data_IF_120126262644
#
_entry.id   IF_120126262644
#
_cell.length_a   1.000
_cell.length_b   1.000
_cell.length_c   1.000
_cell.angle_alpha   90.00
_cell.angle_beta   90.00
_cell.angle_gamma   90.00
#
_symmetry.space_group_name_H-M   'P 1'
#
loop_
_entity.id
_entity.type
_entity.pdbx_description
1 polymer ?
#
# COMPACT_ATOMS: atom_id res chain seq x y z
N UNK A 1 21.50 16.20 9.82
CA UNK A 1 20.12 16.44 10.10
C UNK A 1 19.49 16.79 11.60
N UNK A 2 18.91 17.58 11.28
CA UNK A 2 18.29 17.97 13.06
C UNK A 2 17.38 17.00 13.79
N UNK A 3 17.58 16.38 15.26
CA UNK A 3 16.71 15.75 15.48
C UNK A 3 15.46 15.78 15.56
N UNK A 4 14.84 16.84 15.21
CA UNK A 4 13.47 17.03 14.86
C UNK A 4 13.30 16.79 13.88
N UNK A 5 13.83 16.55 12.63
CA UNK A 5 13.69 16.54 11.15
C UNK A 5 13.64 14.94 10.70
N UNK A 6 14.65 13.72 11.82
CA UNK A 6 14.74 12.73 11.78
C UNK A 6 13.34 12.30 12.42
N UNK A 7 12.93 12.47 13.41
CA UNK A 7 11.41 12.59 14.39
C UNK A 7 10.23 12.65 13.17
N UNK A 8 10.24 13.47 12.30
CA UNK A 8 8.85 14.26 11.76
C UNK A 8 9.14 12.39 10.57
N UNK A 9 10.27 12.33 10.11
CA UNK A 9 10.34 11.39 8.81
C UNK A 9 10.04 10.03 9.60
N UNK A 10 10.73 9.90 10.86
CA UNK A 10 10.18 8.23 11.41
C UNK A 10 8.60 8.42 11.85
N UNK A 11 8.25 9.15 12.37
CA UNK A 11 7.01 9.17 12.55
C UNK A 11 5.94 9.57 11.50
N UNK A 12 5.78 9.80 10.38
CA UNK A 12 5.24 9.78 8.88
C UNK A 12 5.27 8.75 8.35
N UNK A 13 6.52 7.84 8.49
CA UNK A 13 6.67 6.44 8.04
C UNK A 13 5.96 5.41 8.90
N UNK A 14 5.87 5.38 10.07
CA UNK A 14 5.33 4.25 11.18
C UNK A 14 3.76 4.71 11.05
N UNK A 15 3.56 6.10 10.84
CA UNK A 15 1.68 6.36 10.85
C UNK A 15 1.33 5.79 9.41
N UNK A 16 2.06 5.85 8.38
CA UNK A 16 1.66 5.36 7.28
C UNK A 16 1.50 3.48 7.55
N UNK A 17 2.72 3.21 7.99
CA UNK A 17 2.55 1.79 8.04
C UNK A 17 1.46 0.82 8.69
N UNK A 18 0.82 2.04 10.52
CA UNK A 18 0.32 1.95 10.99
C UNK A 18 -1.35 1.60 10.44
N UNK A 19 -1.44 2.63 9.71
CA UNK A 19 -2.64 2.70 9.27
C UNK A 19 -2.76 1.62 8.07
N UNK A 20 -2.23 1.54 6.84
CA UNK A 20 -2.02 0.52 6.26
C UNK A 20 -2.22 -0.86 6.92
N UNK A 21 -1.11 -1.18 7.77
CA UNK A 21 -1.84 -2.10 8.52
C UNK A 21 -2.86 -2.46 9.17
N UNK A 22 -3.06 -1.42 9.72
CA UNK A 22 -4.60 -1.07 10.29
C UNK A 22 -5.50 -1.78 9.35
N UNK A 23 -5.93 -0.87 8.21
CA UNK A 23 -6.55 -1.15 7.28
C UNK A 23 -6.79 -2.65 6.78
N UNK A 24 -5.69 -3.12 6.38
CA UNK A 24 -5.49 -4.86 6.14
C UNK A 24 -6.27 -5.67 6.79
N UNK A 25 -5.31 -5.28 8.10
CA UNK A 25 -5.73 -6.32 9.31
C UNK A 25 -7.22 -6.80 9.53
N UNK A 26 -8.07 -5.28 9.64
CA UNK A 26 -9.20 -4.48 9.76
C UNK A 26 -10.11 -6.02 8.28
N UNK A 27 -9.53 -5.40 7.23
CA UNK A 27 -10.01 -6.30 6.12
C UNK A 27 -9.76 -7.86 6.19
N UNK A 28 -8.63 -8.13 6.72
CA UNK A 28 -8.84 -9.69 7.39
C UNK A 28 -8.97 -10.68 7.72
N UNK A 29 -9.60 -9.30 9.12
CA UNK A 29 -10.15 -10.11 10.67
C UNK A 29 -11.68 -10.63 9.63
N UNK A 30 -12.30 -8.96 8.96
CA UNK A 30 -13.90 -9.55 8.34
C UNK A 30 -13.48 -10.64 7.55
N UNK A 31 -13.08 -10.52 6.60
CA UNK A 31 -12.61 -11.85 5.56
C UNK A 31 -11.95 -12.82 5.36
N UNK A 32 -11.05 -12.91 6.80
CA UNK A 32 -10.15 -13.96 6.73
C UNK A 32 -10.83 -15.44 6.70
N UNK A 33 -10.52 -16.69 6.94
CA UNK A 33 -10.88 -17.95 6.55
C UNK A 33 -11.26 -18.41 8.22
N UNK A 34 -10.64 -17.84 9.36
CA UNK A 34 -11.40 -17.70 10.54
C UNK A 34 -12.94 -16.92 10.71
N UNK A 35 -13.32 -16.26 9.93
CA UNK A 35 -14.06 -15.62 10.18
C UNK A 35 -15.63 -16.14 10.17
N UNK A 36 -15.54 -17.63 10.22
CA UNK A 36 -16.74 -19.06 10.78
C UNK A 36 -17.75 -18.89 11.29
N UNK A 37 -17.30 -17.55 12.45
CA UNK A 37 -18.05 -17.14 13.93
C UNK A 37 -18.58 -15.87 13.71
N UNK A 38 -18.18 -14.83 12.69
CA UNK A 38 -18.18 -13.49 13.40
C UNK A 38 -18.69 -12.96 12.48
N UNK A 39 -19.15 -13.07 11.21
CA UNK A 39 -19.56 -12.53 9.82
C UNK A 39 -20.75 -13.51 9.09
N UNK A 40 -21.39 -14.72 9.29
CA UNK A 40 -22.43 -14.92 8.77
C UNK A 40 -23.51 -14.41 8.53
N UNK A 41 -23.90 -13.05 8.19
CA UNK A 41 -24.32 -12.20 7.62
C UNK A 41 -23.28 -11.28 6.75
N UNK A 42 -22.24 -11.61 6.42
CA UNK A 42 -21.35 -11.12 5.01
C UNK A 42 -20.82 -12.44 4.22
N UNK A 43 -21.46 -13.74 4.87
CA UNK A 43 -21.32 -14.92 3.87
C UNK A 43 -22.21 -15.58 2.52
N UNK A 44 -22.50 -14.09 2.35
CA UNK A 44 -23.63 -14.00 1.29
C UNK A 44 -22.46 -13.88 0.31
N UNK A 45 -22.30 -14.70 -0.86
CA UNK A 45 -21.89 -14.87 -2.38
C UNK A 45 -22.24 -12.97 -2.89
N UNK A 46 -22.23 -12.42 -2.24
CA UNK A 46 -22.29 -10.77 -2.85
C UNK A 46 -21.28 -9.78 -2.65
N UNK A 47 -20.60 -10.31 -3.77
CA UNK A 47 -19.12 -9.39 -4.12
C UNK A 47 -19.45 -8.20 -3.43
N UNK A 48 -20.55 -7.09 -3.72
CA UNK A 48 -21.45 -5.86 -3.47
C UNK A 48 -21.18 -5.49 -2.40
N UNK A 49 -21.57 -6.86 -1.36
CA UNK A 49 -21.21 -6.42 0.17
C UNK A 49 -19.54 -5.94 0.62
N UNK A 50 -19.05 -7.52 0.39
CA UNK A 50 -17.38 -7.25 0.19
C UNK A 50 -17.00 -5.46 -0.21
N UNK A 51 -17.21 -5.58 -1.67
CA UNK A 51 -16.84 -4.37 -1.66
C UNK A 51 -17.32 -3.06 -0.70
N UNK A 52 -18.27 -3.19 -0.65
CA UNK A 52 -18.93 -1.97 0.37
C UNK A 52 -17.43 -2.06 1.72
N UNK A 53 -17.48 -3.18 2.10
CA UNK A 53 -16.78 -3.51 3.84
C UNK A 53 -15.39 -2.93 3.12
N UNK A 54 -14.79 -3.46 2.41
CA UNK A 54 -13.20 -3.31 1.42
C UNK A 54 -13.31 -1.76 1.46
N UNK A 55 -14.27 -0.92 0.63
CA UNK A 55 -14.02 0.35 0.48
C UNK A 55 -14.04 1.30 1.79
N UNK A 56 -14.79 0.62 2.92
CA UNK A 56 -15.34 1.94 3.98
C UNK A 56 -13.77 1.22 5.03
N UNK A 57 -13.87 0.54 5.14
CA UNK A 57 -12.32 0.19 5.84
C UNK A 57 -11.04 1.26 5.25
N UNK A 58 -11.07 0.89 3.98
CA UNK A 58 -9.84 2.11 3.05
C UNK A 58 -10.22 3.58 3.44
N UNK A 59 -11.26 3.67 3.04
CA UNK A 59 -11.61 5.21 3.05
C UNK A 59 -11.74 5.65 5.00
N UNK A 60 -11.75 5.05 5.58
CA UNK A 60 -11.69 5.23 7.08
C UNK A 60 -9.94 5.04 7.16
N UNK A 61 -9.37 4.31 6.94
CA UNK A 61 -7.65 4.35 6.43
C UNK A 61 -7.28 5.25 6.08
N UNK A 62 -7.72 5.65 5.25
CA UNK A 62 -7.20 6.96 4.33
C UNK A 62 -7.61 8.17 4.97
N UNK A 63 -8.97 8.17 5.59
CA UNK A 63 -9.21 9.21 6.71
C UNK A 63 -8.07 9.97 7.37
N UNK A 64 -7.98 8.79 8.35
CA UNK A 64 -7.28 8.68 9.35
C UNK A 64 -5.71 9.01 9.19
N UNK A 65 -5.52 8.58 7.79
CA UNK A 65 -4.25 9.35 7.48
C UNK A 65 -3.98 10.73 7.17
N UNK A 66 -5.15 11.00 6.80
CA UNK A 66 -5.05 11.93 6.05
C UNK A 66 -5.03 13.13 7.48
N UNK A 67 -5.99 12.98 8.48
CA UNK A 67 -5.86 13.86 9.58
C UNK A 67 -4.52 13.58 10.82
N UNK A 68 -3.45 12.47 10.00
CA UNK A 68 -2.28 12.40 10.72
C UNK A 68 -1.72 13.34 10.39
N UNK A 69 -1.52 13.28 8.92
CA UNK A 69 -1.08 14.70 7.80
C UNK A 69 -1.32 15.97 8.21
N UNK A 70 -2.51 16.30 8.33
CA UNK A 70 -3.20 17.61 8.44
C UNK A 70 -2.75 17.93 10.22
N UNK A 71 -2.66 17.10 10.99
CA UNK A 71 -2.24 17.66 12.62
C UNK A 71 -0.45 17.91 12.55
N UNK A 72 -0.11 17.08 11.65
CA UNK A 72 1.57 16.91 11.67
C UNK A 72 2.28 18.29 10.69
N UNK A 73 1.50 18.45 9.67
CA UNK A 73 2.00 20.14 9.17
C UNK A 73 0.75 20.84 9.00
N UNK A 74 -0.07 21.05 9.99
CA UNK A 74 -0.96 22.33 10.37
C UNK A 74 -1.52 22.55 9.16
N UNK A 75 -2.84 21.77 8.64
CA UNK A 75 -3.48 21.60 7.28
C UNK A 75 -4.78 21.95 7.59
N UNK A 76 -5.63 22.19 6.98
CA UNK A 76 -6.92 21.81 6.24
C UNK A 76 -7.47 19.99 6.86
N UNK A 77 -7.63 19.92 8.48
CA UNK A 77 -8.25 18.37 8.13
C UNK A 77 -8.93 18.35 7.31
N UNK A 78 -10.32 18.72 7.07
CA UNK A 78 -11.24 18.48 6.50
C UNK A 78 -10.90 18.02 4.84
N UNK A 79 -10.35 19.00 4.40
CA UNK A 79 -9.52 19.02 3.08
C UNK A 79 -8.77 17.88 3.05
N UNK A 80 -7.87 17.74 3.83
CA UNK A 80 -6.74 16.39 3.86
C UNK A 80 -7.30 15.26 4.01
N UNK A 81 -8.98 14.56 4.83
CA UNK A 81 -8.87 13.97 5.30
C UNK A 81 -10.16 13.20 4.05
N UNK A 82 -10.96 14.08 3.34
CA UNK A 82 -11.43 13.59 1.98
C UNK A 82 -10.32 13.30 0.63
N UNK A 83 -9.42 13.66 0.53
CA UNK A 83 -8.78 13.74 -0.12
C UNK A 83 -7.84 12.30 0.14
N UNK A 84 -7.37 12.17 1.08
CA UNK A 84 -6.80 10.59 1.35
C UNK A 84 -7.46 9.82 1.22
N UNK A 85 -8.68 9.83 1.72
CA UNK A 85 -9.73 9.13 2.15
C UNK A 85 -10.01 8.48 0.76
N UNK A 86 -10.53 9.44 -0.58
CA UNK A 86 -10.61 9.09 -1.84
C UNK A 86 -9.57 8.70 -2.63
N UNK A 87 -8.36 9.07 -2.05
CA UNK A 87 -7.00 8.48 -3.32
C UNK A 87 -6.67 7.19 -2.32
N UNK A 88 -7.36 6.90 -1.50
CA UNK A 88 -6.88 5.41 -0.62
C UNK A 88 -7.77 4.35 -1.33
N UNK A 89 -8.86 4.80 -0.98
CA UNK A 89 -9.86 4.33 -1.97
C UNK A 89 -9.89 3.69 -3.56
N UNK A 90 -9.57 4.80 -4.21
CA UNK A 90 -9.00 3.94 -5.79
C UNK A 90 -7.73 3.53 -5.61
N UNK A 91 -6.98 3.35 -4.75
CA UNK A 91 -5.73 2.76 -4.77
C UNK A 91 -6.54 0.89 -4.46
N UNK A 92 -7.38 0.76 -3.54
CA UNK A 92 -8.00 -0.25 -3.67
C UNK A 92 -9.14 -1.30 -5.07
N UNK A 93 -9.24 -0.50 -5.88
CA UNK A 93 -9.32 -0.68 -7.38
C UNK A 93 -8.47 -1.08 -8.17
N UNK A 94 -7.11 -0.38 -8.16
CA UNK A 94 -6.09 -0.69 -8.49
C UNK A 94 -5.70 -2.10 -8.29
N UNK A 95 -5.91 -2.47 -6.93
CA UNK A 95 -5.30 -3.48 -6.05
C UNK A 95 -6.59 -4.80 -6.78
N UNK A 96 -7.48 -4.50 -6.48
CA UNK A 96 -8.57 -5.36 -6.96
C UNK A 96 -8.19 -5.75 -8.34
N UNK A 97 -7.57 -4.53 -8.97
CA UNK A 97 -7.73 -4.94 -10.96
C UNK A 97 -5.96 -5.91 -11.10
N UNK A 98 -5.34 -5.57 -10.12
CA UNK A 98 -3.97 -6.30 -10.33
C UNK A 98 -4.06 -7.47 -9.85
N UNK A 99 -4.43 -7.99 -8.70
CA UNK A 99 -5.03 -9.24 -8.18
C UNK A 99 -6.05 -10.18 -9.18
N UNK A 100 -6.95 -9.74 -9.84
CA UNK A 100 -7.29 -10.35 -10.79
C UNK A 100 -6.54 -10.55 -12.11
N UNK A 101 -5.94 -9.34 -12.35
CA UNK A 101 -4.88 -9.47 -13.79
C UNK A 101 -4.14 -10.59 -13.63
N UNK A 102 -3.11 -11.20 -12.41
CA UNK A 102 -2.27 -11.73 -11.98
C UNK A 102 -3.16 -13.67 -12.17
N UNK A 103 -4.32 -13.43 -11.59
CA UNK A 103 -4.87 -14.93 -11.63
C UNK A 103 -5.53 -15.08 -12.94
N UNK A 104 -6.03 -14.35 -13.62
CA UNK A 104 -5.62 -14.79 -14.78
C UNK A 104 -4.43 -14.81 -15.74
N UNK A 105 -3.55 -14.03 -15.52
CA UNK A 105 -2.30 -14.20 -15.68
C UNK A 105 -1.56 -15.61 -15.32
N UNK A 106 -1.97 -15.87 -14.35
CA UNK A 106 -1.75 -17.41 -13.68
C UNK A 106 -2.23 -18.46 -14.38
N UNK A 107 -3.39 -18.32 -14.50
CA UNK A 107 -4.30 -19.20 -15.57
C UNK A 107 -3.91 -19.79 -16.54
N UNK A 108 -3.10 -18.22 -17.43
CA UNK A 108 -2.38 -18.34 -18.72
C UNK A 108 -1.49 -19.10 -18.32
N UNK A 109 -0.55 -18.37 -17.95
CA UNK A 109 0.75 -19.18 -17.54
C UNK A 109 1.07 -20.57 -17.10
N UNK A 110 0.02 -21.33 -16.46
CA UNK A 110 0.08 -22.69 -16.15
C UNK A 110 -0.20 -23.27 -17.58
N UNK A 111 -0.91 -22.61 -18.47
CA UNK A 111 -0.69 -23.33 -20.47
C UNK A 111 0.39 -23.16 -20.74
N UNK A 112 1.14 -22.33 -20.32
CA UNK A 112 2.27 -21.97 -20.93
C UNK A 112 3.13 -22.77 -20.64
N UNK A 113 3.30 -22.80 -19.12
CA UNK A 113 4.16 -24.11 -18.37
C UNK A 113 4.21 -25.45 -18.29
N UNK A 114 3.48 -25.45 -19.58
CA UNK A 114 3.63 -26.98 -20.13
C UNK A 114 4.27 -26.94 -21.38
N UNK A 115 4.69 -26.16 -21.95
CA UNK A 115 5.87 -25.69 -23.22
C UNK A 115 6.98 -25.23 -22.26
N UNK A 116 7.63 -24.67 -21.48
CA UNK A 116 8.22 -24.03 -21.54
C UNK A 116 9.09 -25.09 -20.44
N UNK A 117 10.40 -24.94 -19.87
CA UNK A 117 11.09 -26.00 -18.72
C UNK A 117 10.70 -25.24 -17.90
N UNK A 118 10.96 -26.19 -16.45
CA UNK A 118 9.87 -25.79 -14.96
C UNK A 118 11.03 -24.70 -14.57
N UNK A 119 10.52 -23.67 -14.84
CA UNK A 119 11.50 -22.49 -13.89
C UNK A 119 11.22 -22.21 -12.38
N UNK A 120 11.85 -22.94 -11.45
CA UNK A 120 11.28 -22.92 -9.75
C UNK A 120 10.95 -21.51 -9.30
N UNK A 121 10.33 -21.13 -9.10
CA UNK A 121 10.20 -19.45 -9.15
C UNK A 121 9.33 -18.24 -9.84
N UNK A 122 8.57 -19.07 -10.83
CA UNK A 122 8.24 -18.24 -12.03
C UNK A 122 7.12 -17.56 -11.15
N UNK A 123 6.72 -17.82 -9.81
CA UNK A 123 5.24 -17.47 -9.31
C UNK A 123 6.02 -16.37 -8.94
N UNK A 124 7.55 -16.35 -8.06
CA UNK A 124 7.73 -15.45 -7.52
C UNK A 124 7.65 -13.84 -8.43
N UNK A 125 8.67 -14.31 -9.31
CA UNK A 125 9.08 -12.91 -10.09
C UNK A 125 7.92 -12.60 -10.75
N UNK A 126 6.79 -13.11 -11.07
CA UNK A 126 5.07 -12.75 -11.42
C UNK A 126 4.69 -11.73 -10.33
N UNK A 127 4.99 -12.49 -9.36
CA UNK A 127 4.27 -11.68 -7.59
C UNK A 127 4.85 -10.08 -7.94
N UNK A 128 6.27 -10.47 -7.89
CA UNK A 128 7.38 -9.28 -7.90
C UNK A 128 6.92 -8.43 -9.08
N UNK A 129 6.72 -8.67 -10.48
CA UNK A 129 6.58 -7.67 -11.61
C UNK A 129 5.18 -7.33 -11.45
N UNK A 130 4.44 -7.49 -10.84
CA UNK A 130 2.81 -7.18 -10.98
C UNK A 130 2.87 -6.10 -9.54
N UNK A 131 3.24 -6.75 -8.88
CA UNK A 131 3.14 -5.99 -7.33
C UNK A 131 4.14 -4.63 -7.47
N UNK A 132 4.79 -4.78 -7.66
CA UNK A 132 6.02 -3.81 -7.63
C UNK A 132 5.97 -2.39 -8.10
N UNK A 133 5.68 -2.20 -9.36
CA UNK A 133 4.70 -1.43 -10.15
C UNK A 133 3.96 -0.58 -9.42
N UNK A 134 3.09 -1.47 -9.47
CA UNK A 134 1.39 -1.18 -8.70
C UNK A 134 1.62 -0.44 -7.49
N UNK A 135 2.37 -1.29 -6.55
CA UNK A 135 3.00 -0.23 -5.40
C UNK A 135 3.48 1.37 -5.33
N UNK A 136 4.53 1.18 -6.60
CA UNK A 136 5.31 2.30 -6.98
C UNK A 136 4.21 3.52 -7.38
N UNK A 137 3.23 3.27 -8.52
CA UNK A 137 2.60 4.11 -9.22
C UNK A 137 1.21 4.53 -7.92
N UNK A 138 0.86 3.45 -7.34
CA UNK A 138 -0.45 3.83 -6.12
C UNK A 138 0.05 5.26 -5.12
N UNK A 139 1.15 4.37 -4.30
CA UNK A 139 2.14 5.78 -3.68
C UNK A 139 2.53 7.02 -4.41
N UNK A 140 3.15 6.76 -5.51
CA UNK A 140 3.39 7.92 -5.97
C UNK A 140 2.12 9.04 -6.01
N UNK A 141 1.01 8.21 -6.46
CA UNK A 141 -0.39 9.11 -7.15
C UNK A 141 -1.02 9.75 -5.63
N UNK A 142 -1.10 8.63 -4.42
CA UNK A 142 -1.04 9.26 -2.96
C UNK A 142 -0.75 10.57 -2.80
N UNK A 143 1.18 10.41 -3.07
CA UNK A 143 2.50 11.36 -2.72
C UNK A 143 1.66 12.90 -3.39
N UNK A 144 1.22 12.81 -4.42
CA UNK A 144 0.97 14.07 -5.35
C UNK A 144 0.08 14.34 -4.64
N UNK A 145 -1.31 13.56 -4.76
CA UNK A 145 -2.38 14.08 -4.08
C UNK A 145 -2.15 15.24 -2.68
N UNK A 146 -1.67 14.24 -1.22
CA UNK A 146 -1.46 14.39 -0.45
C UNK A 146 -0.71 16.22 -0.40
N UNK A 147 0.48 15.71 -1.80
CA UNK A 147 1.39 17.28 -1.67
C UNK A 147 1.11 18.39 -1.92
N UNK A 148 -0.07 18.00 -3.03
CA UNK A 148 -0.58 19.18 -3.82
C UNK A 148 -1.96 19.86 -2.84
N UNK A 149 -2.59 18.67 -1.69
CA UNK A 149 -3.39 19.09 -0.95
C UNK A 149 -3.13 20.46 0.52
N UNK A 150 -1.57 19.72 0.55
CA UNK A 150 -0.59 20.78 1.22
C UNK A 150 -0.15 22.07 0.75
N UNK A 151 -0.52 22.20 -0.66
CA UNK A 151 -0.40 23.68 -1.37
C UNK A 151 1.32 23.57 -1.99
N UNK A 152 2.00 22.23 -2.05
CA UNK A 152 3.30 22.40 -2.84
C UNK A 152 3.00 21.92 -4.32
N UNK A 153 2.01 22.65 -4.73
CA UNK A 153 1.98 22.59 -6.37
C UNK A 153 2.86 22.14 -7.54
N UNK A 154 4.38 22.75 -7.01
CA UNK A 154 5.74 22.56 -7.85
C UNK A 154 6.60 21.01 -7.09
N UNK A 155 5.81 20.87 -6.01
CA UNK A 155 6.56 19.94 -5.54
C UNK A 155 5.81 18.62 -5.51
N UNK A 156 4.52 18.51 -5.89
CA UNK A 156 3.84 17.53 -6.20
C UNK A 156 4.44 16.13 -7.14
N UNK A 157 4.86 16.37 -8.06
CA UNK A 157 5.82 15.37 -8.88
C UNK A 157 6.57 14.94 -8.53
N UNK A 158 7.37 15.40 -7.80
CA UNK A 158 8.78 15.05 -7.20
C UNK A 158 8.23 14.45 -6.14
N UNK A 159 7.88 14.71 -5.14
CA UNK A 159 7.45 13.64 -3.70
C UNK A 159 6.28 13.04 -4.24
N UNK A 160 5.89 12.52 -4.89
CA UNK A 160 5.05 11.59 -5.57
C UNK A 160 6.09 11.17 -6.31
N UNK A 161 6.71 10.52 -7.01
CA UNK A 161 7.73 10.29 -7.64
C UNK A 161 9.05 9.41 -6.42
N UNK A 162 9.27 10.31 -5.84
CA UNK A 162 9.88 9.62 -4.77
C UNK A 162 9.61 8.70 -3.78
N UNK A 163 8.32 9.26 -3.54
CA UNK A 163 7.55 8.46 -2.16
C UNK A 163 7.00 6.78 -2.90
N UNK A 164 6.96 7.09 -4.47
CA UNK A 164 6.69 6.42 -5.36
C UNK A 164 7.60 5.07 -5.50
N UNK A 165 8.59 5.64 -5.54
CA UNK A 165 9.77 4.87 -5.91
C UNK A 165 10.75 4.35 -4.41
N UNK A 166 10.33 4.59 -3.41
CA UNK A 166 10.82 4.62 -1.81
C UNK A 166 9.92 3.13 -1.80
N UNK A 167 8.52 3.59 -2.13
CA UNK A 167 7.74 2.37 -1.77
C UNK A 167 7.78 0.81 -2.55
N UNK A 168 8.21 1.31 -3.90
CA UNK A 168 8.20 0.41 -4.93
C UNK A 168 9.75 -0.55 -4.19
N UNK A 169 10.60 0.14 -3.77
CA UNK A 169 12.19 -0.69 -3.31
C UNK A 169 11.91 -1.19 -1.93
N UNK A 170 10.96 -0.87 -0.77
CA UNK A 170 11.10 -1.29 0.23
C UNK A 170 9.61 -2.60 0.27
N UNK A 171 9.08 -2.45 -1.01
CA UNK A 171 7.96 -3.59 -1.12
C UNK A 171 9.02 -4.68 -1.53
N UNK A 172 9.87 -4.26 -2.79
CA UNK A 172 10.98 -5.33 -3.67
C UNK A 172 11.66 -6.06 -2.77
N UNK A 173 12.58 -5.08 -1.55
CA UNK A 173 12.86 -5.47 -0.47
C UNK A 173 12.56 -6.31 0.20
N UNK A 174 11.17 -5.77 0.57
CA UNK A 174 10.66 -6.94 2.00
C UNK A 174 10.22 -8.37 1.22
N UNK A 175 9.79 -7.92 -0.15
CA UNK A 175 9.93 -8.91 -1.25
C UNK A 175 10.65 -10.53 -1.12
N UNK A 176 11.82 -9.89 -1.68
CA UNK A 176 13.14 -10.60 -1.99
C UNK A 176 13.37 -11.32 -0.92
N UNK A 177 14.07 -10.70 0.54
CA UNK A 177 13.94 -11.25 1.84
C UNK A 177 13.38 -12.55 1.81
N UNK A 178 11.48 -12.43 1.58
CA UNK A 178 10.73 -13.01 2.10
C UNK A 178 10.55 -14.18 0.63
N UNK A 179 10.71 -13.87 -0.10
CA UNK A 179 10.62 -15.16 -1.14
C UNK A 179 12.22 -16.39 -1.29
N UNK A 180 13.27 -15.08 -1.27
CA UNK A 180 14.47 -16.07 -1.52
C UNK A 180 15.57 -15.95 -0.52
N UNK A 181 15.22 -15.27 0.54
CA UNK A 181 15.87 -15.55 2.22
C UNK A 181 15.38 -16.45 3.12
N UNK A 182 13.95 -16.53 3.20
CA UNK A 182 13.15 -17.10 4.25
C UNK A 182 12.67 -18.12 3.23
N UNK A 183 12.32 -18.20 1.91
CA UNK A 183 12.07 -19.34 1.13
C UNK A 183 10.15 -19.23 1.14
N UNK A 184 9.85 -18.25 1.82
CA UNK A 184 8.07 -17.98 1.61
C UNK A 184 8.02 -18.62 -0.48
N UNK A 185 7.43 -19.13 -0.09
CA UNK A 185 6.43 -20.01 -1.49
C UNK A 185 5.34 -18.99 -1.88
N UNK A 186 5.43 -18.30 -2.98
CA UNK A 186 3.40 -17.83 -3.29
C UNK A 186 2.65 -18.79 -3.71
N UNK A 187 2.12 -18.53 -3.28
CA UNK A 187 0.13 -20.02 -4.13
C UNK A 187 0.69 -21.31 -2.80
N UNK A 188 1.59 -21.33 -2.25
CA UNK A 188 2.00 -22.93 -1.54
C UNK A 188 0.54 -22.70 -0.76
N UNK A 189 -0.25 -21.74 0.05
CA UNK A 189 -1.00 -21.59 0.68
C UNK A 189 -1.82 -20.74 0.45
N UNK A 190 -3.38 -20.70 0.70
CA UNK A 190 -3.93 -19.18 0.55
C UNK A 190 -4.40 -17.64 1.46
N UNK A 191 -3.77 -18.60 2.77
CA UNK A 191 -2.92 -17.68 4.02
C UNK A 191 -1.36 -16.73 3.68
N UNK A 192 -0.99 -17.62 3.37
CA UNK A 192 0.74 -17.22 3.16
C UNK A 192 0.95 -16.04 2.10
N UNK A 193 0.32 -15.96 0.85
CA UNK A 193 -0.06 -15.21 0.33
C UNK A 193 -0.65 -13.74 0.20
N UNK A 194 -1.35 -13.59 1.07
CA UNK A 194 -1.86 -12.80 1.69
C UNK A 194 -0.93 -12.04 3.01
N UNK A 195 -0.61 -13.16 4.14
CA UNK A 195 0.71 -12.51 4.59
C UNK A 195 2.13 -11.98 4.17
N UNK A 196 2.37 -12.03 3.36
CA UNK A 196 3.19 -12.20 2.27
C UNK A 196 3.02 -10.59 1.42
N UNK A 197 1.79 -10.47 0.85
CA UNK A 197 1.88 -9.44 0.10
C UNK A 197 1.28 -8.29 1.32
N UNK A 198 0.96 -8.58 2.56
CA UNK A 198 0.71 -7.51 4.31
C UNK A 198 2.03 -7.42 4.39
N UNK A 199 3.23 -8.09 4.45
CA UNK A 199 4.37 -7.69 4.89
C UNK A 199 5.05 -6.39 3.96
N UNK A 200 5.03 -7.01 2.71
CA UNK A 200 5.52 -6.22 1.29
C UNK A 200 4.61 -4.67 1.45
N UNK A 201 3.71 -4.84 1.80
CA UNK A 201 3.19 -3.62 1.79
C UNK A 201 3.14 -2.44 2.71
N UNK A 202 3.62 -3.43 4.14
CA UNK A 202 4.35 -2.82 5.40
C UNK A 202 5.88 -2.11 4.88
N UNK A 203 6.40 -2.94 4.23
CA UNK A 203 7.70 -2.22 3.71
C UNK A 203 7.51 -1.03 2.96
N UNK A 204 6.36 -0.95 2.04
CA UNK A 204 6.74 -0.12 1.08
C UNK A 204 5.62 1.05 1.61
N UNK A 205 4.84 0.97 2.96
CA UNK A 205 4.19 2.38 3.30
C UNK A 205 5.21 2.86 4.30
N UNK A 206 5.96 2.30 4.90
CA UNK A 206 7.64 2.58 5.85
C UNK A 206 8.21 3.28 4.69
N UNK A 207 8.95 3.17 3.79
CA UNK A 207 9.93 3.41 2.69
C UNK A 207 8.92 4.59 2.26
N UNK A 208 7.88 4.60 1.36
CA UNK A 208 7.29 5.57 1.07
C UNK A 208 6.61 6.77 2.03
N UNK A 209 6.22 6.46 3.44
CA UNK A 209 6.06 7.19 4.04
C UNK A 209 7.35 8.13 4.52
N UNK A 210 8.48 7.45 5.03
CA UNK A 210 9.08 8.30 5.02
C UNK A 210 9.54 8.71 4.16
N UNK A 211 9.98 8.57 3.10
CA UNK A 211 10.23 9.50 1.50
C UNK A 211 9.26 10.69 1.26
N UNK A 212 7.94 10.26 1.85
CA UNK A 212 6.77 11.61 1.78
C UNK A 212 7.39 12.33 3.24
N UNK A 213 7.61 11.99 4.12
CA UNK A 213 8.10 12.99 4.81
C UNK A 213 9.25 14.43 5.10
N UNK A 214 9.92 12.94 4.48
CA UNK A 214 11.35 13.80 4.03
C UNK A 214 11.29 15.00 3.63
N UNK A 215 10.32 14.64 1.91
CA UNK A 215 10.28 15.94 1.56
C UNK A 215 9.33 17.01 1.74
N UNK A 216 8.51 16.62 2.90
CA UNK A 216 7.86 17.65 3.31
C UNK A 216 8.34 18.40 4.17
N UNK A 217 9.22 17.96 5.22
CA UNK A 217 10.03 18.53 5.68
C UNK A 217 11.10 19.30 5.34
N UNK A 218 12.09 18.94 3.83
CA UNK A 218 12.84 19.60 3.50
C UNK A 218 12.14 20.57 2.95
N UNK A 219 10.63 20.80 2.60
CA UNK A 219 9.62 21.79 1.76
C UNK A 219 9.59 22.53 3.00
N UNK A 220 8.91 22.18 4.27
CA UNK A 220 8.94 23.59 5.03
C UNK A 220 10.29 24.21 5.55
N UNK A 221 11.63 23.51 5.34
CA UNK A 221 13.01 24.43 6.21
C UNK A 221 12.72 25.38 4.73
N UNK A 222 12.56 25.20 3.26
CA UNK A 222 12.45 26.56 2.77
C UNK A 222 12.19 27.26 2.77
N UNK A 223 10.54 27.34 3.63
CA UNK A 223 9.90 28.54 3.34
C UNK A 223 9.82 29.01 4.71
N UNK A 224 10.52 28.58 5.97
CA UNK A 224 11.04 28.82 7.54
C UNK A 224 12.62 30.21 7.45
N UNK A 225 12.79 30.20 5.79
CA UNK A 225 14.67 30.68 5.86
C UNK A 225 14.49 31.63 4.59
#
# INVERSE_FOLDING_TARGET
>A
MKLKSVAFVSVLGFWTAFTLAGSVWVWLFLLGPNSITRLDLIRSNNILVLLIVALTVFLCGGGLWGLGIARLMNADATSMVIACALSWSATVFTFAGAISFWGISLGSLSQLAYILPYFPHSHHYSFLLIFVPVIGIVTAINGYVVTGKLGFKELRKSVGLYAGLAAALGFLTVGLILLFGLGWGVGERPGKMLSLLELCNIGAALAGGMALGWALNKSRIRLDG
#
